data_IF_629874699410
#
_entry.id   IF_629874699410
#
_cell.length_a   1.000
_cell.length_b   1.000
_cell.length_c   1.000
_cell.angle_alpha   90.00
_cell.angle_beta   90.00
_cell.angle_gamma   90.00
#
_symmetry.space_group_name_H-M   'P 1'
#
loop_
_entity.id
_entity.type
_entity.pdbx_description
1 polymer ?
#
# COMPACT_ATOMS: atom_id res chain seq x y z
N UNK A 1 -12.51 2.88 6.22
CA UNK A 1 -11.16 3.26 6.61
C UNK A 1 -10.75 3.55 7.96
N UNK A 2 -9.48 3.30 8.55
CA UNK A 2 -9.21 3.65 10.04
C UNK A 2 -7.77 4.44 9.53
N UNK A 3 -8.06 5.51 9.43
CA UNK A 3 -6.65 6.24 9.65
C UNK A 3 -5.98 6.55 10.57
N UNK A 4 -4.77 5.70 10.18
CA UNK A 4 -3.80 6.61 11.44
C UNK A 4 -3.21 7.42 11.89
N UNK A 5 -4.33 7.81 12.55
CA UNK A 5 -3.99 9.51 13.24
C UNK A 5 -3.08 9.57 14.64
N UNK A 6 -2.14 9.54 14.61
CA UNK A 6 -1.32 10.51 15.88
C UNK A 6 -1.12 9.01 17.26
N UNK A 7 0.73 8.91 17.53
CA UNK A 7 1.38 9.76 18.91
C UNK A 7 1.21 9.43 19.55
N UNK A 8 2.05 8.53 20.46
CA UNK A 8 2.85 8.16 21.41
C UNK A 8 3.09 6.52 21.54
N UNK A 9 3.93 5.81 22.22
CA UNK A 9 4.66 5.09 22.08
C UNK A 9 3.12 4.21 23.32
N UNK A 10 2.65 4.46 24.26
CA UNK A 10 1.66 3.90 24.99
C UNK A 10 0.44 3.67 24.38
N UNK A 11 0.00 4.03 22.96
CA UNK A 11 -1.05 3.75 22.63
C UNK A 11 -0.83 2.31 21.25
N UNK A 12 0.63 2.19 21.33
CA UNK A 12 1.11 1.14 20.07
C UNK A 12 0.31 -0.44 20.43
N UNK A 13 0.76 -0.63 21.77
CA UNK A 13 0.33 -1.94 22.02
C UNK A 13 -1.46 -1.66 22.32
N UNK A 14 -1.91 -1.10 22.56
CA UNK A 14 -3.32 -1.43 22.60
C UNK A 14 -4.05 -1.13 21.17
N UNK A 15 -3.50 -0.36 20.29
CA UNK A 15 -3.96 -0.28 19.06
C UNK A 15 -3.75 -1.73 18.69
N UNK A 16 -2.26 -2.45 18.46
CA UNK A 16 -2.10 -3.81 18.35
C UNK A 16 -3.17 -5.10 18.36
N UNK A 17 -3.55 -5.10 19.66
CA UNK A 17 -4.80 -5.93 20.27
C UNK A 17 -5.88 -6.03 19.68
N UNK A 18 -6.21 -4.52 19.36
CA UNK A 18 -7.78 -4.16 18.80
C UNK A 18 -7.62 -4.39 17.34
N UNK A 19 -6.57 -4.22 16.46
CA UNK A 19 -6.41 -4.14 15.11
C UNK A 19 -6.48 -6.04 14.62
N UNK A 20 -5.80 -6.95 15.63
CA UNK A 20 -5.73 -8.33 15.56
C UNK A 20 -7.29 -8.91 15.63
N UNK A 21 -8.05 -8.26 16.61
CA UNK A 21 -9.86 -8.45 16.56
C UNK A 21 -10.21 -7.99 15.60
N UNK A 22 -10.03 -7.07 15.06
CA UNK A 22 -11.04 -6.12 14.04
C UNK A 22 -10.36 -7.07 12.87
N UNK A 23 -9.24 -7.52 12.53
CA UNK A 23 -9.00 -7.94 11.32
C UNK A 23 -9.64 -10.20 11.42
N UNK A 24 -9.91 -10.36 12.16
CA UNK A 24 -10.27 -11.48 12.49
C UNK A 24 -11.76 -11.66 12.56
N UNK A 25 -12.37 -10.55 12.87
CA UNK A 25 -13.88 -10.13 12.69
C UNK A 25 -13.87 -9.97 11.22
N UNK A 26 -13.27 -9.06 10.13
CA UNK A 26 -12.99 -8.99 9.22
C UNK A 26 -13.54 -9.90 8.11
N UNK A 27 -12.31 -10.94 8.88
CA UNK A 27 -11.97 -12.50 7.83
C UNK A 27 -13.48 -13.43 8.01
N UNK A 28 -13.79 -13.42 8.90
CA UNK A 28 -15.02 -14.08 9.58
C UNK A 28 -16.45 -13.49 8.70
N UNK A 29 -16.33 -12.31 8.38
CA UNK A 29 -17.49 -12.02 7.31
C UNK A 29 -17.03 -11.94 6.25
N UNK A 30 -15.82 -12.89 5.77
CA UNK A 30 -15.23 -12.90 3.99
C UNK A 30 -14.77 -11.72 3.64
N UNK A 31 -14.40 -10.22 4.95
CA UNK A 31 -13.86 -8.90 4.20
C UNK A 31 -12.17 -9.24 4.21
N UNK A 32 -11.78 -8.61 3.46
CA UNK A 32 -10.28 -8.12 3.78
C UNK A 32 -10.01 -7.37 3.96
N UNK A 33 -8.42 -7.49 4.52
CA UNK A 33 -7.89 -6.61 5.10
C UNK A 33 -6.29 -5.98 4.37
N UNK A 34 -6.93 -4.42 4.31
CA UNK A 34 -5.88 -3.45 3.83
C UNK A 34 -4.77 -2.77 4.75
N UNK A 35 -3.69 -2.93 5.16
CA UNK A 35 -2.71 -1.80 5.46
C UNK A 35 -2.12 -1.11 5.10
N UNK A 36 -2.54 0.52 5.37
CA UNK A 36 -2.72 1.79 5.09
C UNK A 36 -0.69 1.72 5.44
N UNK A 37 0.11 1.66 4.68
CA UNK A 37 1.59 2.04 4.74
C UNK A 37 1.95 3.73 4.22
N UNK A 38 1.10 4.49 3.28
CA UNK A 38 0.97 5.04 2.28
C UNK A 38 1.18 6.32 2.39
N UNK A 39 2.46 6.86 3.50
CA UNK A 39 3.18 8.00 3.67
C UNK A 39 3.80 8.45 1.89
N UNK A 40 3.66 9.54 1.45
CA UNK A 40 4.06 10.20 0.31
C UNK A 40 5.73 10.51 0.52
N UNK A 41 6.15 10.66 1.16
CA UNK A 41 7.75 10.43 1.68
C UNK A 41 8.28 9.94 3.18
N UNK A 42 9.24 9.08 2.96
CA UNK A 42 9.73 9.16 4.54
C UNK A 42 11.11 9.82 4.76
N UNK A 43 11.34 11.43 3.74
CA UNK A 43 12.47 12.12 3.86
C UNK A 43 13.61 11.69 3.86
N UNK A 44 13.86 10.83 3.20
CA UNK A 44 14.83 9.70 2.69
C UNK A 44 15.91 9.30 4.01
N UNK A 45 14.31 9.07 4.98
CA UNK A 45 14.95 8.57 6.21
C UNK A 45 15.13 6.56 6.03
N UNK A 46 14.42 5.81 5.01
CA UNK A 46 14.19 4.88 4.50
C UNK A 46 15.47 4.48 4.47
N UNK A 47 16.81 5.23 4.24
CA UNK A 47 18.29 4.69 3.59
C UNK A 47 18.71 4.84 5.28
N UNK A 48 18.31 5.11 6.17
CA UNK A 48 18.91 4.84 7.44
C UNK A 48 18.72 3.64 8.42
N UNK A 49 19.78 3.09 8.92
CA UNK A 49 19.60 1.51 9.36
C UNK A 49 18.95 1.75 10.18
N UNK A 50 18.75 2.36 11.45
CA UNK A 50 17.89 2.54 12.53
C UNK A 50 16.11 1.99 11.69
N UNK A 51 15.91 3.26 10.97
CA UNK A 51 14.38 3.59 10.40
C UNK A 51 14.26 2.16 9.65
N UNK A 52 15.39 1.48 8.69
CA UNK A 52 15.25 0.78 7.98
C UNK A 52 14.68 -0.86 9.19
N UNK A 53 15.11 -1.06 9.86
CA UNK A 53 15.31 -1.88 11.17
C UNK A 53 13.93 -2.06 11.89
N UNK A 54 12.90 -0.57 12.12
CA UNK A 54 12.07 -0.12 12.69
C UNK A 54 10.80 -0.65 11.36
N UNK A 55 11.41 -0.07 10.38
CA UNK A 55 10.64 -0.74 9.23
C UNK A 55 10.17 -2.15 8.96
N UNK A 56 10.97 -3.05 8.94
CA UNK A 56 11.10 -4.10 9.07
C UNK A 56 10.25 -4.83 10.01
N UNK A 57 10.68 -4.74 11.63
CA UNK A 57 10.04 -4.87 12.73
C UNK A 57 8.20 -4.72 12.45
N UNK A 58 7.67 -3.48 12.02
CA UNK A 58 6.56 -2.83 11.40
C UNK A 58 6.10 -3.72 10.51
N UNK A 59 6.65 -4.04 9.11
CA UNK A 59 6.53 -5.11 8.49
C UNK A 59 5.90 -6.81 9.02
N UNK A 60 6.65 -7.07 9.86
CA UNK A 60 6.42 -8.13 10.54
C UNK A 60 5.55 -8.41 11.41
N UNK A 61 5.02 -6.96 12.12
CA UNK A 61 3.74 -7.30 13.02
C UNK A 61 2.70 -6.79 12.00
N UNK A 62 2.31 -5.77 10.85
CA UNK A 62 1.66 -6.22 9.91
C UNK A 62 1.18 -7.91 9.52
N UNK A 63 2.37 -8.44 9.33
CA UNK A 63 2.50 -9.79 8.60
C UNK A 63 1.44 -10.41 9.48
N UNK A 64 2.09 -10.30 11.05
CA UNK A 64 1.86 -11.28 12.22
C UNK A 64 0.34 -10.83 12.31
N UNK A 65 -0.22 -10.12 12.10
CA UNK A 65 -1.86 -10.04 12.31
C UNK A 65 -2.62 -10.30 10.93
N UNK A 66 -2.07 -11.21 10.01
CA UNK A 66 -2.47 -11.86 8.76
C UNK A 66 -2.79 -10.70 7.94
N UNK A 67 -3.05 -9.21 7.94
CA UNK A 67 -3.20 -8.95 6.85
C UNK A 67 -3.28 -9.13 5.64
N UNK A 68 -3.95 -8.83 4.57
CA UNK A 68 -4.70 -9.02 3.28
C UNK A 68 -2.77 -8.52 2.19
N UNK A 69 -3.20 -7.46 2.12
CA UNK A 69 -2.31 -6.83 1.76
C UNK A 69 -1.22 -5.43 2.55
N UNK A 70 -0.63 -4.85 1.85
CA UNK A 70 -0.36 -3.58 2.78
C UNK A 70 -0.27 -2.80 1.19
N UNK A 71 -1.20 -1.24 1.18
CA UNK A 71 -1.05 -0.09 0.25
C UNK A 71 -0.11 0.61 0.53
N UNK A 72 1.54 0.82 -0.06
CA UNK A 72 2.17 1.86 0.00
C UNK A 72 2.05 2.64 -1.27
N UNK A 73 3.38 3.95 -1.10
CA UNK A 73 3.69 4.97 -1.85
C UNK A 73 4.91 4.83 -2.24
N UNK A 74 5.79 4.55 -1.92
CA UNK A 74 7.42 4.49 -2.04
C UNK A 74 8.01 3.28 -2.74
N UNK A 75 8.25 3.24 -3.70
CA UNK A 75 8.68 2.50 -4.29
C UNK A 75 9.86 1.53 -3.65
N UNK A 76 10.81 1.92 -2.79
CA UNK A 76 11.45 1.41 -2.00
C UNK A 76 10.78 0.23 -0.86
N UNK A 77 9.48 0.59 -0.74
CA UNK A 77 8.40 -0.28 0.48
C UNK A 77 8.03 -1.48 -0.28
N UNK A 78 8.09 -1.59 -1.71
CA UNK A 78 7.76 -2.26 -2.42
C UNK A 78 8.49 -3.65 -2.29
N UNK A 79 9.72 -2.96 -3.17
CA UNK A 79 10.89 -3.79 -2.55
C UNK A 79 11.10 -4.70 -1.97
N UNK A 80 11.02 -3.94 -0.45
CA UNK A 80 11.25 -4.31 0.44
C UNK A 80 10.14 -5.75 0.78
N UNK A 81 9.11 -5.05 1.08
CA UNK A 81 7.81 -6.18 1.16
C UNK A 81 7.77 -7.09 0.39
N UNK A 82 8.16 -7.28 -0.88
CA UNK A 82 8.30 -8.62 -2.00
C UNK A 82 9.84 -9.44 -1.89
N UNK A 83 10.76 -8.68 -1.00
CA UNK A 83 11.80 -9.00 -0.78
C UNK A 83 11.43 -10.22 0.83
N UNK A 84 10.99 -9.40 1.43
CA UNK A 84 10.96 -10.08 2.98
C UNK A 84 9.68 -10.73 3.09
N UNK A 85 8.23 -10.02 2.39
CA UNK A 85 7.48 -11.16 2.76
C UNK A 85 6.57 -11.05 1.47
N UNK A 86 7.08 -12.57 0.13
CA UNK A 86 6.43 -12.30 -0.46
C UNK A 86 4.99 -12.60 -0.74
N UNK A 87 4.62 -12.97 -0.07
CA UNK A 87 2.87 -13.60 0.16
C UNK A 87 1.72 -12.59 0.51
N UNK A 88 2.67 -11.04 1.18
CA UNK A 88 1.71 -9.79 1.36
C UNK A 88 1.57 -9.60 0.32
N UNK A 89 0.40 -8.77 0.13
CA UNK A 89 -0.03 -8.26 -1.44
C UNK A 89 0.41 -7.15 -1.11
N UNK A 90 1.20 -6.48 -2.62
CA UNK A 90 1.47 -5.35 -2.40
C UNK A 90 0.61 -4.11 -3.02
N UNK A 91 0.00 -3.15 -2.76
CA UNK A 91 -1.27 -2.19 -3.63
C UNK A 91 -0.04 -0.65 -3.59
N UNK A 92 0.05 -0.31 -4.86
CA UNK A 92 0.27 1.22 -4.82
C UNK A 92 -0.75 1.91 -4.65
N UNK A 93 -0.66 2.86 -3.95
CA UNK A 93 -1.87 3.93 -3.50
C UNK A 93 -1.55 5.11 -4.55
N UNK A 94 -3.02 5.74 -4.51
CA UNK A 94 -3.17 6.39 -5.79
C UNK A 94 -2.10 7.63 -5.26
N UNK A 95 -1.70 8.30 -3.92
CA UNK A 95 -0.90 8.70 -3.63
C UNK A 95 0.59 8.90 -4.31
N UNK A 96 0.87 8.01 -4.74
CA UNK A 96 2.26 7.83 -5.98
C UNK A 96 1.76 8.06 -6.91
N UNK A 97 1.19 9.04 -8.05
CA UNK A 97 0.60 9.40 -9.08
C UNK A 97 0.88 8.67 -9.82
N UNK A 98 0.23 7.70 -10.26
CA UNK A 98 0.41 6.70 -11.50
C UNK A 98 -0.06 7.02 -12.15
N UNK A 99 0.51 7.88 -13.32
CA UNK A 99 -0.41 8.79 -14.57
C UNK A 99 0.33 8.72 -15.68
N UNK A 100 1.04 7.06 -16.27
CA UNK A 100 1.88 6.65 -16.60
C UNK A 100 2.11 5.54 -17.38
N UNK A 101 2.03 4.84 -18.49
CA UNK A 101 2.65 3.58 -18.83
C UNK A 101 3.74 3.59 -18.21
N UNK A 102 4.95 4.30 -18.53
CA UNK A 102 6.12 4.07 -17.70
C UNK A 102 6.28 3.67 -16.07
N UNK A 103 5.42 5.03 -15.34
CA UNK A 103 5.13 4.94 -13.89
C UNK A 103 4.24 3.36 -13.45
N UNK A 104 3.85 3.18 -14.36
CA UNK A 104 2.89 1.86 -14.31
C UNK A 104 3.78 0.62 -14.31
N UNK A 105 4.27 0.34 -15.15
CA UNK A 105 5.24 -0.80 -15.50
C UNK A 105 6.76 -0.81 -14.17
N UNK A 106 7.10 0.80 -14.08
CA UNK A 106 8.29 0.52 -12.89
C UNK A 106 7.39 0.00 -11.32
N UNK A 107 6.40 0.32 -11.40
CA UNK A 107 5.87 -0.77 -10.10
C UNK A 107 5.62 -1.85 -10.33
N UNK A 108 4.91 -2.33 -11.34
CA UNK A 108 4.75 -3.48 -11.49
C UNK A 108 6.46 -4.49 -11.68
N UNK A 109 7.31 -4.10 -12.04
CA UNK A 109 8.69 -4.76 -11.70
C UNK A 109 9.19 -4.81 -10.89
N UNK A 110 8.85 -3.68 -10.11
CA UNK A 110 8.84 -3.75 -8.50
C UNK A 110 8.44 -5.15 -7.40
N UNK A 111 7.18 -5.53 -8.22
CA UNK A 111 6.42 -6.71 -7.26
C UNK A 111 4.72 -5.90 -7.30
N UNK A 112 4.80 -4.97 -7.39
CA UNK A 112 3.30 -4.15 -7.30
C UNK A 112 2.31 -5.74 -7.49
N UNK A 113 1.39 -6.06 -6.87
CA UNK A 113 0.15 -6.95 -7.42
C UNK A 113 -0.51 -5.92 -7.93
N UNK A 114 -1.17 -4.56 -7.39
CA UNK A 114 -2.09 -3.73 -7.80
C UNK A 114 -1.68 -2.36 -7.89
N UNK A 115 -2.07 -1.94 -8.54
CA UNK A 115 -1.67 -0.01 -8.66
C UNK A 115 -3.06 0.73 -8.99
N UNK A 116 -3.46 1.66 -8.11
CA UNK A 116 -4.22 2.60 -7.86
C UNK A 116 -3.98 3.69 -8.68
N UNK A 117 -4.27 4.00 -9.74
CA UNK A 117 -4.30 5.12 -11.12
C UNK A 117 -4.42 6.55 -10.62
N UNK A 118 -3.69 7.37 -10.83
CA UNK A 118 -3.73 8.90 -10.38
C UNK A 118 -5.50 9.20 -10.80
N UNK A 119 -5.90 9.95 -9.99
CA UNK A 119 -7.62 10.49 -10.20
C UNK A 119 -7.64 11.18 -11.53
N UNK A 120 -6.61 12.15 -12.19
CA UNK A 120 -6.87 13.27 -13.16
C UNK A 120 -7.19 12.02 -14.40
N UNK A 121 -6.30 10.72 -14.45
CA UNK A 121 -6.11 10.32 -15.42
C UNK A 121 -7.89 9.48 -16.10
N UNK A 122 -8.57 9.32 -14.76
CA UNK A 122 -10.11 8.71 -14.63
C UNK A 122 -10.96 8.53 -16.22
N UNK A 123 -10.84 9.63 -17.06
CA UNK A 123 -11.19 10.07 -18.12
C UNK A 123 -10.58 9.87 -19.68
N UNK A 124 -8.99 10.04 -19.13
CA UNK A 124 -8.35 9.91 -20.64
C UNK A 124 -8.30 8.45 -20.71
N UNK A 125 -9.41 7.29 -21.57
CA UNK A 125 -9.53 6.18 -22.13
C UNK A 125 -8.27 5.90 -23.11
N UNK A 126 -7.83 7.01 -23.41
CA UNK A 126 -6.89 6.28 -24.40
C UNK A 126 -5.85 5.67 -23.60
N UNK A 127 -5.38 6.60 -22.67
CA UNK A 127 -4.14 6.63 -21.70
C UNK A 127 -4.21 5.50 -21.05
N UNK A 128 -5.36 4.59 -20.13
CA UNK A 128 -5.97 4.22 -19.00
C UNK A 128 -6.20 2.77 -20.71
N UNK A 129 -6.53 2.65 -21.47
CA UNK A 129 -6.10 1.26 -22.50
C UNK A 129 -4.66 1.27 -22.88
N UNK A 130 -3.70 1.84 -22.92
CA UNK A 130 -2.37 2.28 -23.13
C UNK A 130 -1.57 1.68 -21.80
N UNK A 131 -2.44 1.94 -20.91
CA UNK A 131 -1.34 1.54 -19.33
C UNK A 131 -2.31 0.10 -19.48
N UNK A 132 -3.17 -0.70 -19.58
CA UNK A 132 -3.68 -1.95 -19.23
C UNK A 132 -3.03 -2.46 -20.54
N UNK A 133 -2.87 -2.27 -21.30
CA UNK A 133 -1.95 -3.22 -22.00
C UNK A 133 -0.86 -3.72 -21.97
N UNK A 134 0.13 -2.67 -20.86
CA UNK A 134 1.37 -2.54 -20.93
C UNK A 134 1.66 -3.17 -19.94
N UNK A 135 0.41 -3.36 -18.94
CA UNK A 135 1.03 -4.12 -17.79
C UNK A 135 -0.07 -5.61 -17.44
N UNK A 136 0.40 -6.28 -16.20
CA UNK A 136 -0.51 -7.18 -15.96
C UNK A 136 -1.22 -7.43 -14.66
N UNK A 137 -0.24 -6.48 -13.84
CA UNK A 137 -1.09 -6.54 -12.63
C UNK A 137 -2.39 -5.63 -12.42
N UNK A 138 -3.24 -5.74 -11.36
CA UNK A 138 -4.48 -5.20 -11.41
C UNK A 138 -4.28 -3.95 -11.30
N UNK A 139 -5.33 -3.13 -11.66
CA UNK A 139 -5.97 -1.68 -12.29
C UNK A 139 -6.94 -1.03 -11.04
N UNK A 140 -6.84 -0.40 -10.53
CA UNK A 140 -7.98 0.33 -9.42
C UNK A 140 -7.95 1.86 -9.90
N UNK A 141 -9.52 2.28 -9.84
CA UNK A 141 -9.89 3.62 -10.38
C UNK A 141 -10.78 4.18 -8.83
N UNK A 142 -10.60 5.07 -8.87
CA UNK A 142 -11.32 5.93 -7.25
C UNK A 142 -12.21 6.81 -8.36
N UNK A 143 -13.16 6.19 -8.09
CA UNK A 143 -14.90 6.76 -9.14
C UNK A 143 -15.33 7.98 -8.59
N UNK A 144 -14.99 7.98 -7.18
CA UNK A 144 -15.72 9.04 -6.22
C UNK A 144 -14.70 9.89 -5.36
N UNK A 145 -14.16 10.30 -5.97
CA UNK A 145 -12.74 11.47 -5.13
C UNK A 145 -13.37 12.32 -4.78
N UNK A 146 -13.57 12.64 -3.40
CA UNK A 146 -13.74 14.44 -3.17
C UNK A 146 -13.32 15.22 -4.02
N UNK A 147 -13.61 16.31 -4.60
CA UNK A 147 -13.50 17.21 -5.31
C UNK A 147 -13.40 18.79 -4.12
N UNK A 148 -12.30 18.72 -3.81
CA UNK A 148 -11.70 19.79 -3.16
C UNK A 148 -11.67 21.15 -3.66
#
# INVERSE_FOLDING_TARGET
MIGSGGSGPDNVYTMGEQAEEYIKRAHSAGLQFDYLLNAPSMSNMEWNEKTHRELLEHLEWINSIEADSVTVTIPYLIELVKRQFPHLKTRVSTIAHVDSVARAKLFESLGADSITLDIHINRDFKLLKAIRNAVNCELVLLANNLCL
#
